data_IF_077171983373
#
_entry.id   IF_077171983373
#
_cell.length_a   1.000
_cell.length_b   1.000
_cell.length_c   1.000
_cell.angle_alpha   90.00
_cell.angle_beta   90.00
_cell.angle_gamma   90.00
#
_symmetry.space_group_name_H-M   'P 1'
#
loop_
_entity.id
_entity.type
_entity.pdbx_description
1 polymer ?
#
# COMPACT_ATOMS: atom_id res chain seq x y z
N UNK A 1 20.15 11.99 -35.40
CA UNK A 1 19.05 11.96 -35.05
C UNK A 1 18.30 10.62 -34.30
N UNK A 2 19.18 10.46 -33.18
CA UNK A 2 18.93 8.61 -33.29
C UNK A 2 19.19 8.60 -31.87
N UNK A 3 20.04 9.44 -31.17
CA UNK A 3 20.96 9.28 -29.59
C UNK A 3 19.37 9.85 -28.63
N UNK A 4 18.67 10.50 -29.38
CA UNK A 4 17.82 11.83 -28.08
C UNK A 4 16.31 10.73 -27.95
N UNK A 5 16.35 9.34 -28.45
CA UNK A 5 15.07 8.55 -28.14
C UNK A 5 15.38 7.97 -27.84
N UNK A 6 17.15 7.27 -27.41
CA UNK A 6 17.37 6.21 -26.40
C UNK A 6 17.78 6.65 -25.09
N UNK A 7 17.75 7.90 -25.12
CA UNK A 7 18.01 8.18 -23.61
C UNK A 7 16.52 8.53 -23.01
N UNK A 8 15.33 9.13 -23.29
CA UNK A 8 13.76 9.18 -23.35
C UNK A 8 13.00 8.15 -22.90
N UNK A 9 13.37 6.95 -23.27
CA UNK A 9 12.90 5.38 -23.04
C UNK A 9 13.76 4.96 -21.42
N UNK A 10 14.56 5.03 -21.72
CA UNK A 10 15.76 4.88 -20.60
C UNK A 10 15.47 5.77 -19.25
N UNK A 11 15.25 7.06 -18.80
CA UNK A 11 14.68 7.61 -18.15
C UNK A 11 12.89 7.07 -17.62
N UNK A 12 12.32 7.22 -18.23
CA UNK A 12 10.77 6.41 -18.15
C UNK A 12 10.82 5.17 -17.38
N UNK A 13 11.87 4.25 -18.37
CA UNK A 13 11.78 2.86 -17.76
C UNK A 13 12.19 3.34 -16.02
N UNK A 14 13.23 4.03 -15.51
CA UNK A 14 13.73 3.88 -14.04
C UNK A 14 13.03 4.71 -13.65
N UNK A 15 11.84 5.48 -14.15
CA UNK A 15 10.90 6.58 -13.16
C UNK A 15 9.48 5.35 -12.85
N UNK A 16 9.74 4.23 -14.12
CA UNK A 16 8.36 3.35 -13.48
C UNK A 16 8.83 2.07 -12.21
N UNK A 17 10.02 1.88 -12.70
CA UNK A 17 10.82 1.11 -11.96
C UNK A 17 10.68 1.89 -10.18
N UNK A 18 11.01 2.89 -10.38
CA UNK A 18 10.89 3.76 -9.08
C UNK A 18 9.07 3.58 -8.39
N UNK A 19 8.48 4.09 -9.12
CA UNK A 19 7.00 4.09 -8.32
C UNK A 19 6.78 2.62 -8.06
N UNK A 20 7.11 1.30 -8.89
CA UNK A 20 6.61 0.19 -8.56
C UNK A 20 7.20 -0.04 -7.31
N UNK A 21 8.82 -0.30 -6.80
CA UNK A 21 9.62 -0.21 -5.58
C UNK A 21 8.71 0.51 -4.75
N UNK A 22 8.07 1.47 -4.55
CA UNK A 22 7.50 2.42 -4.06
C UNK A 22 6.08 1.68 -3.38
N UNK A 23 5.42 1.26 -4.27
CA UNK A 23 4.24 0.52 -4.44
C UNK A 23 4.48 -0.87 -3.23
N UNK A 24 6.10 -1.40 -3.53
CA UNK A 24 5.66 -3.24 -2.90
C UNK A 24 6.16 -2.61 -1.41
N UNK A 25 7.25 -1.14 -1.36
CA UNK A 25 7.57 -0.99 -0.25
C UNK A 25 5.95 -0.62 0.79
N UNK A 26 5.17 0.07 0.20
CA UNK A 26 3.79 0.71 1.19
C UNK A 26 3.06 -1.33 1.33
N UNK A 27 2.56 -2.21 0.29
CA UNK A 27 2.39 -2.77 0.75
C UNK A 27 2.77 -3.84 1.75
N UNK A 28 3.97 -4.02 1.78
CA UNK A 28 4.87 -4.88 2.66
C UNK A 28 4.84 -4.10 3.87
N UNK A 29 4.99 -2.67 4.36
CA UNK A 29 4.10 -2.26 5.41
C UNK A 29 2.96 -2.84 6.05
N UNK A 30 2.15 -2.53 5.00
CA UNK A 30 0.72 -2.98 5.13
C UNK A 30 0.64 -4.80 6.06
N UNK A 31 1.45 -5.34 5.07
CA UNK A 31 1.25 -6.80 5.57
C UNK A 31 1.96 -6.74 6.76
N UNK A 32 3.31 -6.14 7.01
CA UNK A 32 3.67 -6.65 8.29
C UNK A 32 2.92 -5.79 9.59
N UNK A 33 1.77 -5.25 9.31
CA UNK A 33 1.43 -4.08 10.21
C UNK A 33 2.27 -3.06 10.78
N UNK A 34 2.82 -2.14 9.76
CA UNK A 34 3.74 -1.57 9.92
C UNK A 34 3.54 -0.04 9.38
N UNK A 35 2.91 0.72 10.86
CA UNK A 35 2.40 1.88 9.82
C UNK A 35 3.44 3.02 9.36
N UNK A 36 2.47 3.59 8.52
CA UNK A 36 3.39 4.06 6.91
C UNK A 36 3.98 5.38 7.67
N UNK A 37 4.00 6.20 8.88
CA UNK A 37 5.16 7.00 9.22
C UNK A 37 6.61 6.80 9.53
N UNK A 38 6.52 5.11 9.87
CA UNK A 38 7.94 4.81 10.57
C UNK A 38 8.94 4.74 9.14
N UNK A 39 8.31 4.47 8.02
CA UNK A 39 9.53 4.96 6.76
C UNK A 39 10.14 5.65 7.15
N UNK A 40 9.98 7.23 8.00
CA UNK A 40 10.41 8.33 8.29
C UNK A 40 11.88 7.96 9.21
N UNK A 41 11.97 7.12 10.03
CA UNK A 41 12.61 6.59 11.01
C UNK A 41 13.39 5.87 9.98
N UNK A 42 13.10 4.91 9.08
CA UNK A 42 14.03 3.78 8.49
C UNK A 42 14.73 4.59 6.96
N UNK A 43 14.94 5.81 7.60
CA UNK A 43 15.43 6.75 6.00
C UNK A 43 17.01 6.44 5.88
N UNK A 44 17.21 6.76 7.17
CA UNK A 44 19.00 6.36 7.60
C UNK A 44 19.56 5.13 6.62
N UNK A 45 18.26 4.14 8.03
CA UNK A 45 18.85 2.91 7.46
C UNK A 45 18.46 2.54 5.79
N UNK A 46 17.60 2.77 5.39
CA UNK A 46 17.11 2.94 3.33
C UNK A 46 18.33 3.00 2.68
N UNK A 47 18.69 4.25 3.24
CA UNK A 47 19.94 5.36 2.49
C UNK A 47 21.61 4.61 2.61
N UNK A 48 21.80 4.14 3.90
CA UNK A 48 22.92 3.47 4.09
C UNK A 48 23.53 1.84 3.83
N UNK A 49 22.28 1.30 3.78
CA UNK A 49 22.06 -0.28 3.51
C UNK A 49 21.09 -0.96 1.93
N UNK A 50 20.79 0.24 1.77
CA UNK A 50 19.77 -0.03 0.40
C UNK A 50 20.06 0.56 -0.79
N UNK A 51 20.52 -0.36 -1.89
CA UNK A 51 20.97 0.51 -3.09
C UNK A 51 19.56 1.59 -3.59
N UNK A 52 19.97 2.36 -4.00
CA UNK A 52 19.04 3.47 -3.85
C UNK A 52 17.93 3.81 -3.01
N UNK A 53 18.19 3.62 -2.02
CA UNK A 53 17.30 3.97 -0.52
C UNK A 53 17.09 5.17 -0.09
N UNK A 54 17.97 5.67 -0.62
CA UNK A 54 17.58 7.33 0.06
C UNK A 54 16.89 8.15 -1.11
N UNK A 55 16.31 7.34 -2.35
CA UNK A 55 15.42 7.88 -3.37
C UNK A 55 14.26 7.34 -2.90
N UNK A 56 13.50 6.78 -1.27
CA UNK A 56 12.61 6.46 -0.96
C UNK A 56 12.23 7.59 -0.33
N UNK A 57 10.82 7.99 -0.68
CA UNK A 57 9.69 9.02 -0.31
C UNK A 57 9.71 8.92 1.37
N UNK A 58 9.50 10.53 1.84
CA UNK A 58 8.45 10.86 3.29
C UNK A 58 7.31 10.31 3.59
N UNK A 59 6.93 9.73 4.69
CA UNK A 59 5.69 9.12 4.59
C UNK A 59 4.19 10.81 3.98
N UNK A 60 4.21 11.70 4.29
CA UNK A 60 3.18 12.65 3.61
C UNK A 60 3.12 11.97 1.94
N UNK A 61 4.54 12.44 1.48
CA UNK A 61 4.55 12.32 0.19
C UNK A 61 4.23 10.30 -0.31
N UNK A 62 4.36 9.59 0.50
CA UNK A 62 3.55 8.36 0.22
C UNK A 62 2.46 8.30 0.68
N UNK A 63 1.74 8.77 1.31
CA UNK A 63 0.14 9.02 1.58
C UNK A 63 -0.60 9.80 0.56
N UNK A 64 -0.10 10.80 0.51
CA UNK A 64 -0.50 11.38 -0.77
C UNK A 64 -0.84 11.04 -2.41
N UNK A 65 0.23 10.78 -2.33
CA UNK A 65 0.68 10.29 -4.23
C UNK A 65 0.37 8.87 -4.31
N UNK A 66 0.90 7.32 -3.28
CA UNK A 66 1.01 6.51 -3.70
C UNK A 66 0.19 5.51 -3.19
N UNK A 67 -0.24 5.97 -1.84
CA UNK A 67 -1.42 4.83 -1.38
C UNK A 67 -2.84 4.74 -1.74
N UNK A 68 -3.45 5.87 -2.03
CA UNK A 68 -4.40 5.92 -2.60
C UNK A 68 -4.82 4.49 -4.00
N UNK A 69 -3.23 4.84 -5.35
CA UNK A 69 -3.23 3.86 -6.14
C UNK A 69 -3.35 2.76 -5.27
N UNK A 70 -2.72 2.14 -4.64
CA UNK A 70 -2.24 1.44 -3.51
C UNK A 70 -3.33 0.69 -2.94
N UNK A 71 -4.40 1.50 -2.51
CA UNK A 71 -5.21 0.70 -1.98
C UNK A 71 -6.52 0.38 -2.65
N UNK A 72 -6.45 1.55 -3.79
CA UNK A 72 -7.51 1.22 -5.08
C UNK A 72 -7.34 0.03 -5.58
N UNK A 73 -6.48 -0.39 -5.82
CA UNK A 73 -6.08 -1.61 -6.53
C UNK A 73 -6.95 -2.95 -5.77
N UNK A 74 -6.07 -2.80 -4.50
CA UNK A 74 -6.31 -3.44 -3.40
C UNK A 74 -8.52 -3.64 -2.83
N UNK A 75 -8.71 -2.14 -2.67
CA UNK A 75 -10.19 -2.06 -2.90
C UNK A 75 -10.76 -2.80 -4.35
N UNK A 76 -10.14 -2.61 -5.55
CA UNK A 76 -10.74 -3.50 -6.68
C UNK A 76 -10.34 -5.12 -6.83
N UNK A 77 -9.51 -5.36 -6.31
CA UNK A 77 -9.12 -6.46 -5.94
C UNK A 77 -10.49 -7.79 -4.96
N UNK A 78 -10.62 -7.03 -3.92
CA UNK A 78 -11.74 -7.35 -2.65
C UNK A 78 -12.59 -7.48 -3.59
N UNK A 79 -13.54 -6.25 -4.10
CA UNK A 79 -14.71 -6.50 -4.88
C UNK A 79 -14.52 -7.67 -5.67
N UNK A 80 -13.69 -7.82 -6.56
CA UNK A 80 -13.43 -8.86 -7.81
C UNK A 80 -13.48 -10.23 -6.80
N UNK A 81 -12.80 -10.36 -5.75
CA UNK A 81 -13.01 -11.73 -4.95
C UNK A 81 -14.25 -12.28 -4.06
N UNK A 82 -15.41 -10.56 -4.16
CA UNK A 82 -16.62 -11.13 -3.32
C UNK A 82 -17.72 -10.86 -4.23
N UNK A 83 -17.12 -10.59 -5.52
CA UNK A 83 -18.57 -10.23 -6.77
C UNK A 83 -18.98 -11.65 -6.56
N UNK A 84 -20.31 -11.49 -6.65
CA UNK A 84 -21.29 -12.93 -6.70
C UNK A 84 -21.26 -14.17 -5.08
N UNK A 85 -20.30 -13.57 -4.47
CA UNK A 85 -19.77 -14.46 -3.22
C UNK A 85 -21.29 -13.57 -1.98
N UNK A 86 -21.95 -14.76 -1.37
CA UNK A 86 -22.66 -14.57 0.18
C UNK A 86 -21.90 -14.24 1.32
N UNK A 87 -22.24 -12.73 1.67
CA UNK A 87 -20.89 -12.31 2.62
C UNK A 87 -21.78 -12.14 3.83
N UNK A 88 -21.17 -12.45 4.81
CA UNK A 88 -22.30 -12.02 6.30
C UNK A 88 -21.57 -10.75 6.95
N UNK A 89 -21.78 -10.32 7.21
CA UNK A 89 -21.33 -8.41 8.29
C UNK A 89 -22.22 -8.56 9.54
N UNK A 90 -21.11 -9.01 10.09
CA UNK A 90 -21.22 -8.75 11.48
C UNK A 90 -20.61 -7.37 12.26
N UNK A 91 -21.23 -6.61 12.43
CA UNK A 91 -21.27 -5.25 13.27
C UNK A 91 -21.39 -5.52 14.67
N UNK A 92 -20.35 -4.94 15.30
CA UNK A 92 -20.45 -4.92 17.31
C UNK A 92 -20.35 -3.37 17.66
N UNK A 93 -20.99 -3.13 18.27
CA UNK A 93 -20.85 -1.28 18.87
C UNK A 93 -20.23 -1.62 20.08
N UNK A 94 -18.80 -1.22 20.52
CA UNK A 94 -17.76 -0.87 21.75
C UNK A 94 -17.67 0.38 22.14
N UNK A 95 -17.70 0.47 23.40
CA UNK A 95 -17.53 2.01 23.90
C UNK A 95 -15.70 1.44 24.70
N UNK A 96 -14.92 2.41 23.91
CA UNK A 96 -13.11 2.49 24.38
C UNK A 96 -13.54 2.57 25.83
N UNK A 97 -12.16 2.99 26.41
CA UNK A 97 -11.42 3.43 28.25
C UNK A 97 -11.77 4.96 28.12
N UNK A 98 -11.78 5.78 26.73
CA UNK A 98 -11.94 7.23 26.67
C UNK A 98 -13.34 7.78 26.35
N UNK A 99 -14.32 6.78 26.54
CA UNK A 99 -15.54 7.26 26.32
C UNK A 99 -15.76 6.91 24.52
N UNK A 100 -15.07 6.80 23.56
CA UNK A 100 -14.88 6.61 22.43
C UNK A 100 -15.90 5.35 21.71
N UNK A 101 -17.10 5.43 20.48
CA UNK A 101 -17.94 4.71 20.16
C UNK A 101 -17.24 3.79 19.12
N UNK A 102 -16.77 2.46 19.22
CA UNK A 102 -15.98 2.29 18.32
C UNK A 102 -17.27 0.93 17.60
N UNK A 103 -16.81 0.78 16.08
CA UNK A 103 -17.76 -0.27 15.66
C UNK A 103 -16.60 -1.20 15.22
N UNK A 104 -16.60 -2.35 15.66
CA UNK A 104 -16.20 -3.40 14.89
C UNK A 104 -17.03 -3.83 13.82
N UNK A 105 -16.46 -4.18 12.62
CA UNK A 105 -17.24 -4.75 11.54
C UNK A 105 -16.27 -5.49 11.08
N UNK A 106 -16.93 -6.77 11.04
CA UNK A 106 -16.25 -8.58 10.45
C UNK A 106 -17.32 -8.86 9.66
N UNK A 107 -16.34 -9.53 8.37
CA UNK A 107 -16.70 -9.86 6.70
C UNK A 107 -16.66 -11.34 7.31
N UNK A 108 -17.61 -12.21 7.40
CA UNK A 108 -17.23 -13.83 7.05
C UNK A 108 -18.06 -14.21 5.66
N UNK A 109 -17.43 -15.15 5.21
CA UNK A 109 -17.65 -15.40 3.99
C UNK A 109 -17.48 -16.96 3.74
N UNK A 110 -18.06 -17.84 3.38
CA UNK A 110 -17.92 -19.04 2.64
C UNK A 110 -16.75 -19.38 1.14
N UNK A 111 -15.89 -20.27 2.20
CA UNK A 111 -14.84 -20.49 1.06
C UNK A 111 -15.16 -21.89 0.15
N UNK A 112 -15.32 -21.94 -1.24
CA UNK A 112 -15.66 -23.06 -1.37
C UNK A 112 -14.27 -23.04 -2.06
N UNK A 113 -13.91 -24.00 -0.81
CA UNK A 113 -12.61 -25.25 -1.01
C UNK A 113 -12.92 -26.20 -2.19
N UNK A 114 -12.31 -25.77 -3.38
CA UNK A 114 -12.29 -26.80 -4.36
C UNK A 114 -11.22 -28.14 -4.23
#
# INVERSE_FOLDING_TARGET
MKSKIKHSASTQAAADLKKQVIKDLIKAFAIADILLEKVNSLLPFFKKHVKNGGSILQAPTLRQIYLPNVFERHHQSLKSFFDSKPVAIIMDEMTDNCARSVVNTLFAYQNEIK
#
